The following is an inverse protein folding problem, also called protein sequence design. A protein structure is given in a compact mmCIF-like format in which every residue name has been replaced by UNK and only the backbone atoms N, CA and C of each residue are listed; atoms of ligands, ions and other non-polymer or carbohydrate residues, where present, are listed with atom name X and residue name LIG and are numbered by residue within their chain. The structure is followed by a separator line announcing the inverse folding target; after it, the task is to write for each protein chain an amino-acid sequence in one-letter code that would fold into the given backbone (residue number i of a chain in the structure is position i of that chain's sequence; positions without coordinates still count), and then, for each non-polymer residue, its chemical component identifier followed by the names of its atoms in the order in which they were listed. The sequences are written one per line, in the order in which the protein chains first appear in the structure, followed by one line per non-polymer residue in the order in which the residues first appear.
data_IF_025497009126
#
_entry.id   IF_025497009126
#
_cell.length_a   1.000
_cell.length_b   1.000
_cell.length_c   1.000
_cell.angle_alpha   90.00
_cell.angle_beta   90.00
_cell.angle_gamma   90.00
#
_symmetry.space_group_name_H-M   'P 1'
#
loop_
_entity.id
_entity.type
_entity.pdbx_description
1 polymer ?
#
# COMPACT_ATOMS: atom_id res chain seq x y z
N UNK A 1 12.74 53.29 13.03
CA UNK A 1 12.85 51.82 12.75
C UNK A 1 12.19 51.14 13.34
N UNK A 2 11.56 51.35 15.25
CA UNK A 2 10.88 50.70 16.36
C UNK A 2 9.25 50.86 15.74
N UNK A 3 8.79 51.82 15.01
CA UNK A 3 7.77 51.91 14.32
C UNK A 3 7.10 51.05 12.95
N UNK A 4 8.26 51.23 12.53
CA UNK A 4 7.98 50.44 11.03
C UNK A 4 8.19 48.55 11.31
N UNK A 5 9.04 48.35 12.30
CA UNK A 5 9.10 46.72 13.21
C UNK A 5 7.63 46.68 13.54
N UNK A 6 6.82 47.64 13.93
CA UNK A 6 5.74 47.30 14.66
C UNK A 6 4.50 47.34 14.07
N UNK A 7 4.32 48.15 12.70
CA UNK A 7 3.25 47.74 11.97
C UNK A 7 3.75 46.29 10.61
N UNK A 8 4.90 46.48 10.33
CA UNK A 8 5.13 44.73 10.22
C UNK A 8 4.28 43.85 11.29
N UNK A 9 4.80 43.44 12.44
CA UNK A 9 4.07 42.92 13.13
C UNK A 9 2.85 42.74 12.87
N UNK A 10 1.92 43.61 13.06
CA UNK A 10 0.81 43.72 12.94
C UNK A 10 0.54 43.10 11.27
N UNK A 11 0.97 43.06 10.29
CA UNK A 11 0.45 42.56 9.09
C UNK A 11 0.70 40.94 9.26
N UNK A 12 1.77 40.35 9.83
CA UNK A 12 2.23 39.35 10.45
C UNK A 12 1.31 38.66 11.20
N UNK A 13 0.28 38.91 11.92
CA UNK A 13 -0.80 38.98 12.89
C UNK A 13 -1.83 39.09 11.72
N UNK A 14 -2.07 39.95 11.26
CA UNK A 14 -3.01 39.48 10.56
C UNK A 14 -3.36 38.64 9.13
N UNK A 15 -1.81 37.98 8.50
CA UNK A 15 -1.60 36.75 7.78
C UNK A 15 -1.82 35.55 8.90
N UNK A 16 -1.41 35.37 10.20
CA UNK A 16 -1.58 34.59 10.93
C UNK A 16 -3.44 33.85 11.54
N UNK A 17 -4.17 35.20 11.17
CA UNK A 17 -5.31 35.02 11.82
C UNK A 17 -6.13 34.33 10.29
N UNK A 18 -5.64 35.01 9.36
CA UNK A 18 -6.03 34.18 8.21
C UNK A 18 -5.35 32.76 7.67
N UNK A 19 -4.75 32.36 8.39
CA UNK A 19 -4.24 30.62 8.52
C UNK A 19 -2.68 31.02 7.25
N UNK A 20 -2.45 32.32 6.73
CA UNK A 20 -1.75 32.30 6.09
C UNK A 20 0.16 31.97 6.86
N UNK A 21 0.24 30.95 7.43
CA UNK A 21 1.55 30.69 8.52
C UNK A 21 3.07 31.12 7.44
N UNK A 22 2.86 31.00 6.50
CA UNK A 22 4.17 31.16 5.56
C UNK A 22 4.36 32.72 5.56
N UNK A 23 3.08 33.82 4.94
CA UNK A 23 3.48 35.00 5.08
C UNK A 23 3.57 35.37 6.42
N UNK A 24 2.93 35.28 7.17
CA UNK A 24 2.87 35.38 8.72
C UNK A 24 4.50 35.37 9.58
N UNK A 25 5.25 34.22 9.28
CA UNK A 25 6.83 34.08 9.04
C UNK A 25 7.47 35.08 8.72
N UNK A 26 7.24 35.21 7.61
CA UNK A 26 8.24 36.20 6.67
C UNK A 26 8.14 37.42 7.52
N UNK A 27 6.89 37.86 7.52
CA UNK A 27 6.49 39.63 8.36
C UNK A 27 7.13 39.25 9.78
N UNK A 28 7.12 38.40 10.41
CA UNK A 28 8.00 38.46 11.95
C UNK A 28 9.71 38.44 11.93
N UNK A 29 9.87 37.73 10.78
CA UNK A 29 11.57 37.52 10.56
C UNK A 29 12.19 39.06 10.62
N UNK A 30 11.04 39.73 9.36
CA UNK A 30 11.25 41.16 8.91
C UNK A 30 11.11 42.08 9.83
N UNK A 31 10.71 42.24 10.81
CA UNK A 31 10.17 42.88 12.10
C UNK A 31 11.41 42.60 13.23
N UNK A 32 11.72 41.38 13.02
CA UNK A 32 12.47 41.11 14.76
C UNK A 32 14.44 41.68 13.45
N UNK A 33 14.61 41.51 12.22
CA UNK A 33 15.64 42.21 11.40
C UNK A 33 15.39 44.17 11.60
N UNK A 34 14.47 44.61 11.75
CA UNK A 34 14.37 45.34 12.14
C UNK A 34 14.22 46.37 13.25
N UNK A 35 13.58 45.38 14.61
CA UNK A 35 13.77 45.22 15.61
C UNK A 35 14.28 43.94 16.45
N UNK A 36 15.30 43.67 16.40
CA UNK A 36 15.30 42.25 17.63
C UNK A 36 14.74 42.38 19.01
N UNK A 37 14.64 43.22 19.37
CA UNK A 37 13.76 43.60 20.92
C UNK A 37 12.76 43.54 20.97
N UNK A 38 11.90 43.47 20.00
CA UNK A 38 10.66 43.03 19.77
C UNK A 38 10.11 41.89 20.59
N UNK A 39 9.53 41.75 21.42
CA UNK A 39 9.05 40.75 22.09
C UNK A 39 7.72 40.43 21.58
N UNK A 40 7.04 40.84 20.90
CA UNK A 40 5.70 40.58 20.23
C UNK A 40 5.71 39.50 18.81
N UNK A 41 6.78 40.25 18.23
CA UNK A 41 7.29 39.85 17.10
C UNK A 41 8.16 37.87 17.33
N UNK A 42 8.72 37.76 18.25
CA UNK A 42 9.32 36.64 18.77
C UNK A 42 8.16 35.52 19.24
N UNK A 43 7.59 36.30 20.34
CA UNK A 43 6.49 35.38 20.26
C UNK A 43 5.25 35.11 19.51
N UNK A 44 4.67 35.90 18.42
CA UNK A 44 4.05 35.88 17.16
C UNK A 44 5.07 34.00 16.43
N UNK A 45 6.16 34.93 16.26
CA UNK A 45 6.70 33.82 15.14
C UNK A 45 6.69 32.79 15.74
N UNK A 46 7.06 32.27 17.08
CA UNK A 46 7.26 30.87 18.05
C UNK A 46 5.55 30.16 17.71
N UNK A 47 4.45 31.24 17.58
CA UNK A 47 3.16 30.19 17.90
C UNK A 47 2.84 29.71 16.10
N UNK A 48 3.91 30.59 15.01
CA UNK A 48 3.33 30.18 13.39
C UNK A 48 4.54 29.21 13.06
N UNK A 49 5.24 28.94 13.83
CA UNK A 49 6.80 27.72 13.62
C UNK A 49 5.81 26.28 13.77
N UNK A 50 6.47 25.37 12.77
CA UNK A 50 5.77 23.49 12.63
C UNK A 50 6.93 23.16 13.70
N UNK A 51 8.29 23.50 14.01
CA UNK A 51 9.48 23.19 15.01
C UNK A 51 9.48 23.44 15.85
N UNK A 52 9.14 22.48 17.35
CA UNK A 52 9.39 22.38 18.69
C UNK A 52 10.51 23.16 19.10
N UNK A 53 11.56 22.95 18.84
CA UNK A 53 12.71 23.28 19.03
C UNK A 53 12.62 24.54 18.31
N UNK A 54 12.56 25.11 17.09
CA UNK A 54 12.29 26.79 16.57
C UNK A 54 11.89 27.13 17.65
N UNK A 55 10.44 26.73 18.19
CA UNK A 55 9.35 27.47 19.24
C UNK A 55 10.21 27.52 20.71
N UNK A 56 10.66 26.91 21.01
CA UNK A 56 11.54 26.58 22.31
C UNK A 56 12.65 27.57 22.03
N UNK A 57 13.62 28.00 21.10
CA UNK A 57 14.59 29.22 20.34
C UNK A 57 13.78 30.13 21.03
N UNK A 58 13.35 30.49 20.40
CA UNK A 58 12.22 31.75 19.88
C UNK A 58 11.91 32.31 21.28
N UNK A 59 10.92 31.61 21.99
CA UNK A 59 10.95 31.68 23.07
C UNK A 59 11.65 31.86 24.70
N UNK A 60 13.05 31.38 24.44
CA UNK A 60 14.27 31.46 24.86
C UNK A 60 14.61 32.92 25.03
N UNK A 61 14.47 33.17 23.71
CA UNK A 61 14.71 35.03 23.25
C UNK A 61 13.59 35.83 23.78
N UNK A 62 12.69 35.29 23.45
CA UNK A 62 11.52 36.35 24.44
C UNK A 62 12.24 36.20 25.96
N UNK A 63 12.22 34.73 26.70
CA UNK A 63 12.99 35.64 27.66
C UNK A 63 14.01 36.10 28.51
N UNK A 64 14.60 36.12 27.36
CA UNK A 64 15.70 36.92 27.74
C UNK A 64 15.68 38.81 27.68
N UNK A 65 14.61 39.21 26.68
CA UNK A 65 14.37 40.45 26.14
C UNK A 65 13.38 40.53 27.68
N UNK A 66 12.44 39.53 28.22
CA UNK A 66 11.35 39.63 29.35
C UNK A 66 11.41 38.25 30.55
N UNK A 67 12.43 38.70 31.01
CA UNK A 67 12.89 37.02 32.24
C UNK A 67 11.27 37.32 32.88
N UNK A 68 10.15 37.88 33.06
CA UNK A 68 9.20 37.94 33.60
C UNK A 68 7.91 37.58 32.71
N UNK A 69 8.24 37.38 31.39
CA UNK A 69 7.06 36.58 30.15
C UNK A 69 6.53 35.46 30.84
N UNK A 70 5.37 35.16 30.92
CA UNK A 70 4.40 34.00 31.54
C UNK A 70 4.06 33.52 30.36
N UNK A 71 3.80 33.65 29.25
CA UNK A 71 3.34 33.41 28.02
C UNK A 71 4.26 32.59 27.20
N UNK A 72 5.73 33.10 27.60
CA UNK A 72 7.06 32.48 27.02
C UNK A 72 7.61 30.94 27.74
N UNK A 73 7.48 31.27 29.21
CA UNK A 73 7.67 29.71 30.03
C UNK A 73 6.42 29.04 29.62
N UNK A 74 5.51 28.73 29.65
CA UNK A 74 4.18 28.27 29.00
C UNK A 74 4.59 27.29 27.86
N UNK A 75 4.84 28.58 26.83
CA UNK A 75 4.98 28.14 25.56
C UNK A 75 5.99 27.17 25.34
N UNK A 76 7.60 27.01 25.97
CA UNK A 76 8.79 26.14 26.26
C UNK A 76 7.94 25.14 26.91
N UNK A 77 6.98 25.53 28.05
CA UNK A 77 6.60 24.15 28.86
C UNK A 77 5.95 23.35 27.36
N UNK A 78 4.90 23.68 26.59
CA UNK A 78 4.39 23.21 25.72
C UNK A 78 4.56 22.33 24.62
N UNK A 79 5.76 23.36 23.96
CA UNK A 79 6.78 22.81 23.32
C UNK A 79 7.36 21.73 23.49
N UNK A 80 7.96 21.43 25.36
CA UNK A 80 8.61 20.59 25.94
C UNK A 80 7.91 19.42 26.09
N UNK A 81 6.53 19.46 25.99
CA UNK A 81 5.68 18.56 26.05
C UNK A 81 5.45 18.03 24.98
N UNK A 82 5.20 18.63 23.49
CA UNK A 82 5.30 17.64 22.66
C UNK A 82 7.15 16.98 22.12
N UNK A 83 7.68 17.31 22.54
CA UNK A 83 8.81 16.82 22.88
C UNK A 83 9.06 15.15 24.05
N UNK A 84 8.18 15.20 24.45
CA UNK A 84 7.89 14.49 25.95
C UNK A 84 7.70 13.33 25.45
N UNK A 85 7.02 12.93 24.85
CA UNK A 85 5.89 12.15 24.38
C UNK A 85 6.88 10.90 23.12
N UNK A 86 6.65 9.48 23.19
CA UNK A 86 7.31 9.15 22.54
C UNK A 86 6.61 8.73 21.07
N UNK A 87 7.29 9.75 20.24
CA UNK A 87 6.51 9.71 19.04
C UNK A 87 6.38 8.29 17.91
N UNK A 88 6.67 7.35 18.29
CA UNK A 88 6.33 6.66 17.81
C UNK A 88 6.43 4.92 18.76
N UNK A 89 5.47 3.93 19.02
CA UNK A 89 5.23 3.12 19.65
C UNK A 89 5.30 2.04 18.84
N UNK A 90 6.13 0.46 19.24
CA UNK A 90 6.11 -0.56 18.30
C UNK A 90 4.73 -1.34 19.05
N UNK A 91 3.53 -1.51 17.97
CA UNK A 91 2.47 -2.48 18.27
C UNK A 91 2.82 -4.06 18.94
N UNK A 92 4.09 -4.58 18.47
CA UNK A 92 4.28 -6.10 18.58
C UNK A 92 4.81 -6.10 19.80
N UNK A 93 5.58 -5.53 19.96
CA UNK A 93 7.34 -5.45 21.46
C UNK A 93 7.03 -4.22 22.42
N UNK A 94 6.34 -3.59 21.79
CA UNK A 94 5.83 -2.36 23.00
C UNK A 94 7.05 -1.13 22.94
N UNK A 95 8.18 -1.44 22.46
CA UNK A 95 9.14 -0.46 22.33
C UNK A 95 8.61 0.95 22.39
N UNK A 96 9.13 2.06 23.07
CA UNK A 96 8.97 3.52 22.74
C UNK A 96 9.69 3.63 21.89
N UNK A 97 9.87 5.03 21.18
CA UNK A 97 11.21 6.13 20.52
C UNK A 97 10.99 7.27 20.10
N UNK A 98 11.69 7.99 20.09
CA UNK A 98 11.27 10.10 20.05
C UNK A 98 11.40 10.13 18.68
N UNK A 99 11.49 9.30 17.62
CA UNK A 99 10.63 8.90 16.33
C UNK A 99 10.77 7.89 15.80
N UNK A 100 10.35 8.18 14.55
CA UNK A 100 9.16 6.87 13.91
C UNK A 100 10.35 6.25 13.40
N UNK A 101 10.48 4.89 12.99
CA UNK A 101 11.01 4.28 12.60
C UNK A 101 10.17 3.42 11.41
N UNK A 102 10.85 2.53 10.14
CA UNK A 102 10.37 1.64 9.57
C UNK A 102 10.29 0.68 10.22
N UNK A 103 11.09 0.03 10.79
CA UNK A 103 11.17 -1.29 11.78
C UNK A 103 11.67 -0.81 13.07
N UNK A 104 10.82 -2.07 13.81
CA UNK A 104 11.08 -1.62 15.12
C UNK A 104 12.60 -1.85 15.66
N UNK A 105 13.27 -0.46 16.08
CA UNK A 105 14.69 -1.09 16.85
C UNK A 105 15.07 -1.26 17.70
N UNK A 106 13.84 -2.37 18.43
CA UNK A 106 14.41 -3.07 19.63
C UNK A 106 13.85 -4.84 19.48
N UNK A 107 12.90 -4.82 18.37
CA UNK A 107 12.52 -6.47 17.90
C UNK A 107 12.97 -6.90 16.06
N UNK A 108 12.94 -5.46 15.48
CA UNK A 108 13.54 -5.56 14.21
C UNK A 108 12.35 -5.99 13.47
N UNK A 109 11.16 -6.00 14.19
CA UNK A 109 9.76 -6.17 13.24
C UNK A 109 9.38 -5.22 12.18
N UNK A 110 9.61 -5.55 10.84
CA UNK A 110 8.48 -4.64 10.01
C UNK A 110 7.04 -4.27 10.07
N UNK A 111 7.02 -3.15 10.31
CA UNK A 111 5.21 -2.99 10.72
C UNK A 111 4.22 -2.29 9.63
N UNK A 112 4.49 -2.91 8.29
CA UNK A 112 3.81 -2.41 7.43
C UNK A 112 3.91 -3.74 5.96
N UNK A 113 2.47 -4.09 6.00
CA UNK A 113 2.02 -4.67 5.03
C UNK A 113 2.69 -4.56 3.29
N UNK A 114 2.50 -3.58 3.73
CA UNK A 114 3.28 -3.48 1.99
C UNK A 114 4.68 -3.95 1.70
N UNK A 115 5.38 -4.04 3.17
CA UNK A 115 6.74 -4.86 3.31
C UNK A 115 5.99 -6.22 3.26
N UNK A 116 5.69 -7.34 2.97
CA UNK A 116 5.17 -8.17 3.33
C UNK A 116 6.06 -9.39 3.21
N UNK A 117 7.02 -9.00 2.08
CA UNK A 117 7.87 -10.13 1.32
C UNK A 117 9.42 -9.95 2.32
N UNK A 118 9.71 -8.63 2.78
CA UNK A 118 10.87 -8.27 3.71
C UNK A 118 10.51 -8.63 4.81
N UNK A 119 9.16 -8.67 5.37
CA UNK A 119 8.50 -9.31 6.76
C UNK A 119 8.76 -10.64 6.75
N UNK A 120 8.36 -11.62 5.78
CA UNK A 120 8.58 -12.75 5.96
C UNK A 120 10.44 -13.20 5.89
N UNK A 121 10.94 -12.85 4.95
CA UNK A 121 12.84 -12.89 5.10
C UNK A 121 13.01 -12.17 6.23
N UNK A 122 12.37 -11.10 7.16
CA UNK A 122 12.75 -10.85 8.61
C UNK A 122 14.14 -11.56 9.22
N UNK A 123 15.04 -12.75 8.69
CA UNK A 123 15.93 -13.29 9.61
C UNK A 123 16.68 -12.03 10.88
N UNK A 124 16.79 -11.08 10.74
CA UNK A 124 17.28 -10.61 12.18
C UNK A 124 16.92 -9.76 12.78
N UNK A 125 15.21 -10.23 12.95
CA UNK A 125 14.63 -9.61 13.59
C UNK A 125 14.80 -10.58 14.92
N UNK A 126 14.38 -9.74 15.97
CA UNK A 126 14.27 -10.80 17.60
C UNK A 126 13.06 -11.48 17.98
N UNK A 127 12.82 -12.44 17.23
CA UNK A 127 11.72 -13.21 16.90
C UNK A 127 11.04 -13.39 18.29
N UNK A 128 12.05 -13.93 19.64
CA UNK A 128 11.73 -13.81 21.32
C UNK A 128 10.36 -12.65 21.10
N UNK A 129 11.37 -11.31 21.18
CA UNK A 129 10.14 -10.45 21.11
C UNK A 129 8.92 -10.58 20.52
N UNK A 130 9.04 -10.68 19.60
CA UNK A 130 7.96 -10.80 18.66
C UNK A 130 6.67 -12.23 18.94
N UNK A 131 7.18 -13.02 19.18
CA UNK A 131 6.60 -14.07 19.63
C UNK A 131 5.78 -13.99 20.70
N UNK A 132 6.14 -12.96 22.16
CA UNK A 132 6.12 -11.99 23.31
C UNK A 132 4.52 -11.55 23.27
N UNK A 133 5.00 -10.85 22.26
CA UNK A 133 4.24 -9.44 21.33
C UNK A 133 2.62 -10.13 20.52
N UNK A 134 3.08 -12.04 19.77
CA UNK A 134 2.17 -11.75 18.97
C UNK A 134 1.05 -13.23 19.98
N UNK A 135 1.87 -13.26 21.12
CA UNK A 135 0.94 -14.11 22.39
C UNK A 135 0.00 -12.74 22.99
N UNK A 136 0.54 -11.83 23.20
CA UNK A 136 -0.38 -11.21 23.58
C UNK A 136 -1.53 -10.42 22.93
N UNK A 137 -1.13 -10.35 21.37
CA UNK A 137 -2.05 -9.39 20.29
C UNK A 137 -2.97 -10.87 20.10
N UNK A 138 -2.86 -11.75 20.33
CA UNK A 138 -4.06 -13.17 20.03
C UNK A 138 -4.76 -13.17 21.60
N UNK A 139 -4.17 -12.97 22.69
CA UNK A 139 -5.27 -12.42 23.72
C UNK A 139 -5.87 -11.08 23.24
N UNK A 140 -5.40 -10.46 22.87
CA UNK A 140 -6.41 -8.98 22.61
C UNK A 140 -7.44 -9.50 21.68
N UNK A 141 -7.10 -9.93 20.47
CA UNK A 141 -7.73 -10.50 19.60
C UNK A 141 -9.35 -11.38 20.06
N UNK A 142 -8.60 -12.27 21.36
CA UNK A 142 -10.24 -13.06 21.78
C UNK A 142 -10.60 -12.53 23.12
N UNK A 143 -10.24 -11.21 23.43
CA UNK A 143 -11.11 -10.40 24.38
C UNK A 143 -11.63 -9.18 23.72
N UNK A 144 -11.46 -8.70 23.06
CA UNK A 144 -11.85 -7.69 21.69
C UNK A 144 -11.42 -7.70 20.71
N UNK A 145 -12.13 -8.70 19.56
CA UNK A 145 -11.68 -8.25 18.21
C UNK A 145 -11.39 -6.76 17.51
N UNK A 146 -10.21 -6.62 16.87
CA UNK A 146 -10.17 -4.85 16.44
C UNK A 146 -9.50 -4.88 15.51
N UNK A 147 -9.45 -4.32 14.35
CA UNK A 147 -8.92 -3.57 13.49
C UNK A 147 -7.03 -3.70 13.87
N UNK A 148 -7.07 -3.10 14.52
CA UNK A 148 -5.53 -2.95 15.28
C UNK A 148 -4.67 -4.20 16.01
N UNK A 149 -5.77 -5.17 16.38
CA UNK A 149 -5.41 -6.35 17.08
C UNK A 149 -5.17 -7.46 15.98
N UNK A 150 -5.84 -7.48 14.97
CA UNK A 150 -5.78 -8.54 13.91
C UNK A 150 -4.46 -7.74 13.20
N UNK A 151 -4.59 -7.03 12.76
CA UNK A 151 -3.61 -6.17 11.86
C UNK A 151 -2.23 -6.55 12.31
N UNK A 152 -1.82 -6.15 13.42
CA UNK A 152 -0.45 -6.04 13.99
C UNK A 152 -0.09 -7.73 14.70
N UNK A 153 -1.19 -8.73 15.07
CA UNK A 153 -0.70 -10.00 15.13
C UNK A 153 -0.37 -10.71 13.72
N UNK A 154 -1.38 -9.92 12.61
CA UNK A 154 -0.56 -10.49 11.10
C UNK A 154 0.24 -10.17 10.71
N UNK A 155 0.61 -8.87 11.12
CA UNK A 155 2.00 -8.46 11.04
C UNK A 155 2.97 -9.22 11.93
N UNK A 156 3.46 -9.37 12.99
CA UNK A 156 4.02 -10.44 13.87
C UNK A 156 4.14 -11.65 13.51
N UNK A 157 3.25 -12.59 13.23
CA UNK A 157 2.87 -13.51 12.07
C UNK A 157 4.10 -14.23 10.80
N UNK A 158 4.11 -12.63 10.47
CA UNK A 158 4.72 -12.37 9.00
C UNK A 158 5.90 -12.39 9.25
N UNK A 159 6.77 -11.51 10.00
CA UNK A 159 7.94 -11.61 10.87
C UNK A 159 8.42 -12.59 11.41
N UNK A 160 7.67 -13.67 11.89
CA UNK A 160 8.30 -15.32 12.30
C UNK A 160 7.97 -16.02 11.12
N UNK A 161 7.91 -15.61 9.91
CA UNK A 161 7.66 -16.84 9.49
C UNK A 161 6.85 -17.48 8.86
N UNK A 162 5.06 -16.79 9.25
CA UNK A 162 4.21 -17.81 9.33
C UNK A 162 3.25 -17.04 8.65
N UNK A 163 3.46 -16.90 7.33
CA UNK A 163 2.01 -16.23 6.60
C UNK A 163 1.00 -17.20 6.15
N UNK A 164 0.70 -18.39 6.44
CA UNK A 164 -0.30 -18.98 6.84
C UNK A 164 -1.10 -18.67 7.96
N UNK A 165 -0.39 -18.49 8.97
CA UNK A 165 -1.19 -17.80 10.30
C UNK A 165 -1.44 -16.30 10.08
N UNK A 166 -0.48 -15.86 9.84
CA UNK A 166 -0.82 -14.59 9.31
C UNK A 166 -1.99 -14.06 8.62
N UNK A 167 -2.29 -14.55 7.62
CA UNK A 167 -3.65 -14.72 6.54
C UNK A 167 -4.85 -14.68 7.23
N UNK A 168 -5.42 -15.45 7.98
CA UNK A 168 -6.57 -15.30 8.81
C UNK A 168 -6.98 -13.87 9.37
N UNK A 169 -5.62 -13.37 9.87
CA UNK A 169 -5.60 -12.11 10.88
C UNK A 169 -5.84 -11.14 9.49
N UNK A 170 -5.55 -11.00 8.81
CA UNK A 170 -5.82 -9.56 7.80
C UNK A 170 -6.77 -9.70 7.11
N UNK A 171 -7.68 -10.94 7.03
CA UNK A 171 -8.97 -11.09 6.56
C UNK A 171 -9.83 -11.00 7.41
N UNK A 172 -9.57 -11.04 8.66
CA UNK A 172 -10.29 -10.53 9.73
C UNK A 172 -10.24 -9.05 10.15
N UNK A 173 -9.00 -8.28 10.07
CA UNK A 173 -8.64 -7.35 10.21
C UNK A 173 -9.51 -6.06 8.89
N UNK A 174 -9.68 -6.86 7.80
CA UNK A 174 -10.25 -6.38 6.71
C UNK A 174 -11.80 -5.79 6.70
N UNK A 175 -12.24 -6.24 7.45
CA UNK A 175 -13.79 -6.55 8.14
C UNK A 175 -14.15 -5.70 8.86
N UNK A 176 -13.17 -5.10 9.49
CA UNK A 176 -13.17 -3.87 9.65
C UNK A 176 -13.21 -2.02 9.28
N UNK A 177 -12.42 -2.78 7.91
CA UNK A 177 -12.09 -1.51 6.78
C UNK A 177 -12.27 -1.79 5.75
N UNK A 178 -13.96 -2.37 5.14
CA UNK A 178 -13.94 -3.13 3.88
C UNK A 178 -13.81 -2.49 2.77
N UNK A 179 -13.82 -0.93 2.69
CA UNK A 179 -13.52 -0.03 1.62
C UNK A 179 -12.35 0.09 1.56
N UNK A 180 -11.43 -0.09 2.09
CA UNK A 180 -9.76 -0.08 2.24
C UNK A 180 -9.12 -0.83 1.09
N UNK A 181 -9.11 -0.07 -0.11
CA UNK A 181 -9.11 -0.79 -1.52
C UNK A 181 -7.45 -0.85 -1.09
N UNK A 182 -6.66 -0.62 -0.22
CA UNK A 182 -5.05 -0.81 -0.51
C UNK A 182 -4.60 -1.82 0.28
N UNK A 183 -5.60 -1.83 1.66
CA UNK A 183 -5.42 -3.05 2.22
C UNK A 183 -6.36 -4.39 1.90
N UNK A 184 -7.35 -4.34 0.90
CA UNK A 184 -7.93 -5.23 -0.10
C UNK A 184 -6.60 -5.77 -0.91
N UNK A 185 -5.73 -5.13 -1.73
CA UNK A 185 -5.13 -5.20 -2.50
C UNK A 185 -3.63 -6.12 -2.14
N UNK A 186 -3.34 -5.48 -0.42
CA UNK A 186 -2.27 -6.24 0.27
C UNK A 186 -2.50 -7.64 0.58
N UNK A 187 -3.59 -7.80 1.22
CA UNK A 187 -4.22 -8.95 1.45
C UNK A 187 -4.21 -9.90 0.53
N UNK A 188 -5.04 -9.48 -0.67
CA UNK A 188 -4.80 -10.10 -1.94
C UNK A 188 -3.05 -11.16 -2.06
N UNK A 189 -2.47 -10.23 -2.33
CA UNK A 189 -0.78 -9.93 -2.56
C UNK A 189 -0.46 -10.68 -1.36
N UNK A 190 -0.95 -10.99 -0.03
CA UNK A 190 -0.61 -11.98 0.78
C UNK A 190 -1.06 -13.35 0.08
N UNK A 191 -2.00 -13.25 0.11
CA UNK A 191 -2.97 -14.81 -0.01
C UNK A 191 -2.06 -15.72 -1.41
N UNK A 192 -1.83 -14.78 -2.22
CA UNK A 192 -0.86 -15.23 -3.37
C UNK A 192 0.35 -16.18 -2.88
N UNK A 193 1.36 -14.83 -1.90
CA UNK A 193 2.72 -15.64 -1.22
C UNK A 193 2.16 -17.00 -0.49
N UNK A 194 1.25 -17.01 0.67
CA UNK A 194 0.69 -18.08 1.33
C UNK A 194 0.31 -19.45 0.32
N UNK A 195 -0.02 -19.11 -0.89
CA UNK A 195 -0.32 -20.33 -1.42
C UNK A 195 0.65 -20.73 -2.08
N UNK A 196 1.82 -19.98 -2.54
CA UNK A 196 3.17 -20.04 -3.24
C UNK A 196 3.91 -20.84 -2.04
N UNK A 197 3.78 -20.47 -0.89
CA UNK A 197 4.89 -20.94 0.06
C UNK A 197 4.16 -22.52 0.21
N UNK A 198 3.12 -22.89 0.75
CA UNK A 198 2.43 -23.99 0.73
C UNK A 198 2.52 -25.00 -0.34
N UNK A 199 2.59 -24.23 -1.72
CA UNK A 199 3.11 -25.78 -2.72
C UNK A 199 4.49 -26.36 -3.00
N UNK A 200 5.02 -25.11 -2.45
CA UNK A 200 6.50 -25.79 -2.23
C UNK A 200 6.70 -26.39 -1.26
N UNK A 201 6.18 -26.31 0.15
CA UNK A 201 6.16 -27.29 1.26
C UNK A 201 6.26 -28.68 0.82
N UNK A 202 4.69 -28.61 -0.42
CA UNK A 202 4.10 -30.13 -0.79
C UNK A 202 5.03 -30.46 -1.65
N UNK A 203 6.30 -30.42 -1.84
CA UNK A 203 7.26 -31.37 -2.90
C UNK A 203 8.18 -32.19 -1.89
N UNK A 204 7.86 -33.62 -2.49
CA UNK A 204 8.65 -34.31 -1.78
C UNK A 204 10.66 -33.73 -2.31
N UNK A 205 11.16 -34.00 -0.71
CA UNK A 205 12.49 -33.88 -1.35
C UNK A 205 13.27 -35.08 -1.85
N UNK A 206 13.42 -34.88 -3.10
CA UNK A 206 13.59 -35.75 -4.29
C UNK A 206 15.54 -35.41 -3.87
N UNK A 207 15.99 -36.39 -3.24
CA UNK A 207 17.16 -36.96 -3.51
C UNK A 207 17.62 -37.46 -5.21
N UNK A 208 18.72 -37.29 -5.82
CA UNK A 208 18.73 -37.06 -7.40
C UNK A 208 18.94 -39.14 -7.39
N UNK A 209 17.63 -39.36 -8.13
CA UNK A 209 17.82 -41.11 -8.38
C UNK A 209 17.75 -40.87 -9.70
N UNK A 210 18.83 -41.41 -10.72
CA UNK A 210 18.70 -41.10 -12.26
C UNK A 210 17.94 -42.08 -12.63
N UNK A 211 17.37 -42.37 -13.66
CA UNK A 211 16.32 -42.88 -14.32
C UNK A 211 14.46 -42.50 -14.60
N UNK A 212 13.86 -41.91 -14.61
CA UNK A 212 12.75 -41.97 -15.37
C UNK A 212 11.94 -40.95 -16.04
N UNK A 213 12.53 -40.79 -17.56
CA UNK A 213 11.79 -39.84 -18.40
C UNK A 213 10.27 -39.53 -17.71
N UNK A 214 9.46 -37.99 -18.18
CA UNK A 214 8.59 -37.58 -17.72
C UNK A 214 7.71 -38.48 -18.74
N UNK A 215 6.99 -39.15 -18.73
CA UNK A 215 5.60 -38.85 -19.26
C UNK A 215 4.92 -37.95 -19.68
N UNK A 216 4.50 -37.49 -20.85
CA UNK A 216 4.36 -36.27 -21.34
C UNK A 216 2.53 -35.72 -20.59
N UNK A 217 2.67 -34.62 -19.98
CA UNK A 217 1.65 -33.68 -20.10
C UNK A 217 1.05 -33.09 -21.62
N UNK A 218 0.38 -33.26 -21.93
CA UNK A 218 -0.32 -32.40 -23.19
C UNK A 218 -0.39 -31.19 -23.13
N UNK A 219 -0.23 -30.21 -24.76
CA UNK A 219 -0.11 -28.87 -24.08
C UNK A 219 -0.95 -28.02 -23.43
N UNK A 220 -0.36 -27.20 -22.56
CA UNK A 220 -1.11 -26.59 -22.25
C UNK A 220 -1.64 -25.23 -22.51
N UNK A 221 -2.79 -24.85 -22.17
CA UNK A 221 -3.42 -23.84 -22.82
C UNK A 221 -2.92 -23.06 -22.51
N UNK A 222 -3.03 -21.71 -23.28
CA UNK A 222 -1.84 -20.64 -23.93
C UNK A 222 -2.70 -19.14 -23.06
N UNK A 223 -2.54 -18.15 -22.46
CA UNK A 223 -3.52 -17.22 -21.79
C UNK A 223 -2.49 -16.07 -21.43
N UNK A 224 -3.08 -15.22 -22.48
CA UNK A 224 -2.24 -13.57 -22.34
C UNK A 224 -3.48 -13.59 -21.25
N UNK A 225 -2.62 -12.31 -20.28
CA UNK A 225 -2.94 -11.85 -18.74
C UNK A 225 -3.01 -9.91 -19.10
N UNK A 226 -3.57 -9.59 -19.39
CA UNK A 226 -3.62 -7.88 -19.63
C UNK A 226 -3.87 -7.05 -18.44
N UNK A 227 -2.96 -6.18 -17.82
CA UNK A 227 -3.21 -5.51 -16.77
C UNK A 227 -2.23 -3.87 -16.88
N UNK A 228 -2.74 -2.88 -16.25
CA UNK A 228 -1.45 -1.58 -16.43
C UNK A 228 -1.30 -2.12 -14.65
N UNK A 229 -1.83 -2.59 -13.81
CA UNK A 229 -1.01 -2.89 -12.48
C UNK A 229 -0.63 -4.40 -12.29
N UNK A 230 1.04 -4.33 -12.00
CA UNK A 230 2.01 -5.27 -12.50
C UNK A 230 1.69 -6.15 -11.25
N UNK A 231 1.07 -5.98 -10.56
CA UNK A 231 0.23 -6.41 -9.07
C UNK A 231 -0.56 -7.39 -9.80
N UNK A 232 -1.60 -6.37 -10.13
CA UNK A 232 -2.94 -7.67 -10.46
C UNK A 232 -2.29 -8.61 -11.43
N UNK A 233 -1.79 -7.95 -12.74
CA UNK A 233 -1.20 -8.83 -13.58
C UNK A 233 -0.78 -10.08 -13.39
N UNK A 234 0.00 -9.98 -12.23
CA UNK A 234 0.96 -11.26 -11.72
C UNK A 234 0.17 -12.12 -10.80
N UNK A 235 -0.71 -11.92 -10.22
CA UNK A 235 -2.15 -12.25 -9.33
C UNK A 235 -2.86 -13.12 -10.03
N UNK A 236 -3.09 -12.54 -11.28
CA UNK A 236 -4.09 -13.21 -12.30
C UNK A 236 -3.40 -14.57 -12.54
N UNK A 237 -1.99 -13.69 -13.15
CA UNK A 237 -1.07 -15.29 -14.13
C UNK A 237 -0.45 -16.27 -13.20
N UNK A 238 -0.33 -15.81 -11.87
CA UNK A 238 -0.23 -16.87 -10.70
C UNK A 238 -1.40 -17.86 -10.65
N UNK A 239 -2.66 -17.34 -10.60
CA UNK A 239 -3.97 -17.98 -10.64
C UNK A 239 -4.01 -19.02 -11.72
N UNK A 240 -4.02 -18.85 -12.67
CA UNK A 240 -3.73 -19.87 -13.86
C UNK A 240 -3.05 -20.51 -14.02
N UNK A 241 -1.49 -20.11 -13.97
CA UNK A 241 -0.47 -21.15 -13.90
C UNK A 241 -0.57 -22.13 -12.76
N UNK A 242 -1.18 -21.91 -11.78
CA UNK A 242 -1.49 -23.04 -11.12
C UNK A 242 -2.51 -24.12 -11.45
N UNK A 243 -3.78 -23.66 -12.22
CA UNK A 243 -5.04 -24.20 -12.58
C UNK A 243 -4.46 -24.96 -14.13
N UNK A 244 -2.93 -24.75 -14.57
CA UNK A 244 -2.61 -26.09 -15.52
C UNK A 244 -2.61 -25.33 -16.87
N UNK A 245 -2.77 -23.70 -16.89
CA UNK A 245 -2.53 -22.74 -17.97
C UNK A 245 -0.97 -22.36 -18.56
N UNK A 246 -0.32 -21.95 -19.28
CA UNK A 246 0.43 -21.34 -19.57
C UNK A 246 -0.30 -19.63 -19.92
N UNK A 247 0.75 -19.07 -19.07
CA UNK A 247 0.62 -17.69 -18.70
C UNK A 247 1.57 -16.57 -19.79
N UNK A 248 1.12 -15.63 -20.45
CA UNK A 248 1.98 -14.58 -21.00
C UNK A 248 1.44 -13.44 -20.51
N UNK A 249 2.29 -12.63 -19.98
CA UNK A 249 1.73 -11.38 -18.89
C UNK A 249 1.82 -9.86 -19.95
N UNK A 250 1.34 -8.78 -20.14
CA UNK A 250 1.61 -7.62 -20.81
C UNK A 250 0.86 -6.71 -19.94
N UNK A 251 1.65 -5.43 -19.90
CA UNK A 251 1.67 -4.18 -18.96
C UNK A 251 1.08 -3.32 -19.73
N UNK A 252 0.60 -3.20 -21.28
CA UNK A 252 -0.70 -1.94 -21.81
C UNK A 252 -1.22 -2.98 -22.98
N UNK A 253 -2.06 -2.15 -23.43
CA UNK A 253 -2.46 -2.83 -24.92
C UNK A 253 -1.46 -2.72 -25.93
N UNK A 254 -0.33 -1.69 -25.97
CA UNK A 254 0.54 -2.23 -27.20
C UNK A 254 1.00 -3.38 -27.00
N UNK A 255 1.57 -3.47 -25.65
CA UNK A 255 2.44 -5.49 -25.79
C UNK A 255 1.36 -6.43 -25.73
N UNK A 256 0.41 -6.16 -25.06
CA UNK A 256 -1.13 -7.33 -25.47
C UNK A 256 -0.92 -6.84 -26.87
N UNK A 257 -1.29 -6.18 -28.07
CA UNK A 257 -1.78 -6.65 -29.09
C UNK A 257 0.04 -7.77 -29.94
N UNK A 258 1.16 -6.80 -29.54
CA UNK A 258 2.80 -7.65 -30.10
C UNK A 258 2.46 -9.08 -29.57
N UNK A 259 2.42 -9.68 -28.07
CA UNK A 259 2.08 -10.80 -27.60
C UNK A 259 1.22 -11.32 -28.24
N UNK A 260 0.13 -11.04 -28.56
CA UNK A 260 -1.29 -12.08 -29.16
C UNK A 260 -1.04 -12.16 -30.52
N UNK A 261 -0.31 -11.16 -31.38
CA UNK A 261 0.05 -11.25 -32.76
C UNK A 261 0.95 -12.25 -33.01
N UNK A 262 2.50 -12.19 -31.73
CA UNK A 262 3.40 -13.62 -31.77
C UNK A 262 3.11 -14.89 -31.14
N UNK A 263 2.19 -14.90 -30.47
CA UNK A 263 1.88 -16.16 -29.67
C UNK A 263 0.38 -16.85 -29.84
N UNK A 264 -0.02 -15.93 -30.51
CA UNK A 264 -1.91 -16.72 -30.73
C UNK A 264 -1.91 -17.24 -29.48
N UNK A 265 -2.27 -16.76 -28.36
CA UNK A 265 -2.93 -17.64 -27.16
C UNK A 265 -4.45 -17.75 -27.29
N UNK A 266 -4.67 -18.76 -26.59
CA UNK A 266 -5.90 -19.47 -26.76
C UNK A 266 -6.90 -18.82 -25.60
N UNK A 267 -6.90 -17.62 -24.86
CA UNK A 267 -7.53 -16.87 -24.41
C UNK A 267 -6.76 -15.52 -23.93
N UNK A 268 -7.34 -14.87 -23.87
CA UNK A 268 -7.02 -13.26 -23.38
C UNK A 268 -7.78 -13.11 -22.24
N UNK A 269 -7.19 -12.68 -20.93
CA UNK A 269 -7.80 -11.70 -19.91
C UNK A 269 -7.37 -10.59 -20.19
N UNK A 270 -8.70 -9.64 -19.47
CA UNK A 270 -7.99 -7.57 -19.88
C UNK A 270 -8.59 -6.90 -19.33
N UNK A 271 -7.82 -6.25 -18.51
CA UNK A 271 -8.43 -5.10 -17.61
C UNK A 271 -9.05 -4.37 -18.74
N UNK A 272 -10.15 -3.61 -18.34
CA UNK A 272 -10.54 -2.33 -19.28
C UNK A 272 -9.82 -1.59 -19.32
N UNK A 273 -9.97 -0.87 -17.76
CA UNK A 273 -8.98 0.61 -17.68
C UNK A 273 -7.56 0.65 -17.36
N UNK A 274 -7.46 1.16 -18.54
CA UNK A 274 -5.66 1.10 -19.31
C UNK A 274 -5.69 2.26 -19.85
N UNK A 275 -4.25 2.81 -18.72
CA UNK A 275 -3.81 4.01 -19.74
C UNK A 275 -3.17 4.41 -21.05
N UNK A 276 -3.64 5.29 -22.04
CA UNK A 276 -3.57 5.20 -22.50
C UNK A 276 -4.45 4.22 -24.04
N UNK A 277 -4.22 3.34 -24.27
CA UNK A 277 -5.34 2.29 -24.88
C UNK A 277 -6.05 1.99 -24.03
N UNK A 278 -7.45 1.69 -24.04
CA UNK A 278 -8.41 0.96 -23.35
C UNK A 278 -8.88 -0.84 -23.41
N UNK A 279 -8.66 -1.52 -22.60
CA UNK A 279 -9.19 -3.21 -22.69
C UNK A 279 -9.97 -3.21 -24.22
N UNK A 280 -11.17 -2.46 -24.28
CA UNK A 280 -12.31 -2.05 -25.47
C UNK A 280 -11.38 -2.14 -26.74
N UNK A 281 -10.75 -1.01 -26.45
CA UNK A 281 -10.07 -0.85 -28.20
C UNK A 281 -8.69 -1.37 -28.37
N UNK A 282 -8.18 -2.26 -27.62
CA UNK A 282 -7.69 -3.62 -27.43
C UNK A 282 -8.16 -5.16 -27.96
N UNK A 283 -9.43 -5.01 -27.65
CA UNK A 283 -10.22 -6.49 -28.19
C UNK A 283 -10.62 -6.30 -29.81
N UNK A 284 -11.05 -4.56 -29.72
CA UNK A 284 -11.38 -4.22 -31.07
C UNK A 284 -10.27 -5.13 -32.35
N UNK A 285 -9.25 -4.32 -32.15
CA UNK A 285 -7.94 -4.78 -33.04
C UNK A 285 -7.59 -6.03 -32.71
N UNK A 286 -7.90 -6.62 -31.75
CA UNK A 286 -7.35 -8.00 -31.86
C UNK A 286 -8.65 -9.18 -32.74
N UNK A 287 -9.98 -8.01 -33.23
CA UNK A 287 -11.03 -8.92 -33.96
C UNK A 287 -10.54 -8.36 -35.17
N UNK A 288 -9.80 -7.57 -35.45
CA UNK A 288 -9.21 -6.85 -36.70
C UNK A 288 -8.71 -8.28 -37.40
N UNK A 289 -7.21 -8.74 -36.77
CA UNK A 289 -6.41 -9.41 -36.87
C UNK A 289 -6.64 -11.28 -37.23
N UNK A 290 -6.77 -11.83 -38.73
CA UNK A 290 -7.17 -12.91 -38.85
C UNK A 290 -6.91 -14.04 -37.38
N UNK A 291 -5.56 -14.09 -36.97
CA UNK A 291 -4.74 -14.96 -36.61
C UNK A 291 -5.36 -15.30 -35.08
N UNK A 292 -6.13 -14.02 -34.49
CA UNK A 292 -6.80 -13.54 -33.28
C UNK A 292 -8.43 -13.22 -33.06
N UNK A 293 -8.58 -13.19 -33.96
CA UNK A 293 -10.13 -12.38 -34.83
C UNK A 293 -11.14 -13.17 -33.66
N UNK A 294 -11.20 -14.69 -33.23
CA UNK A 294 -11.49 -15.61 -32.63
C UNK A 294 -11.35 -15.78 -31.55
N UNK A 295 -9.80 -15.60 -30.57
CA UNK A 295 -9.59 -15.32 -29.40
C UNK A 295 -10.62 -15.17 -28.64
N UNK A 296 -10.68 -15.60 -27.53
CA UNK A 296 -12.20 -15.41 -26.62
C UNK A 296 -10.94 -14.33 -25.53
N UNK A 297 -11.82 -13.16 -25.12
CA UNK A 297 -11.21 -12.28 -24.14
C UNK A 297 -12.34 -12.14 -23.13
N UNK A 298 -11.68 -12.19 -21.55
CA UNK A 298 -12.45 -12.32 -20.73
C UNK A 298 -11.84 -11.21 -19.77
N UNK A 299 -13.07 -9.57 -20.31
CA UNK A 299 -13.06 -8.88 -19.22
C UNK A 299 -12.67 -8.58 -17.52
N UNK A 300 -11.84 -8.13 -17.33
CA UNK A 300 -11.96 -7.89 -15.68
C UNK A 300 -12.21 -6.04 -15.44
N UNK A 301 -13.32 -5.27 -14.54
CA UNK A 301 -13.53 -4.28 -14.49
C UNK A 301 -15.23 -3.70 -14.06
N UNK A 302 -15.33 -2.88 -13.48
CA UNK A 302 -16.58 -2.80 -13.02
C UNK A 302 -17.84 -2.47 -13.55
N UNK A 303 -18.91 -2.45 -12.85
CA UNK A 303 -20.17 -2.64 -13.88
C UNK A 303 -21.41 -1.20 -14.04
N UNK A 304 -20.37 -0.30 -13.77
CA UNK A 304 -20.92 0.92 -12.67
C UNK A 304 -21.34 2.21 -13.77
N UNK A 305 -21.03 2.27 -15.32
CA UNK A 305 -21.34 3.43 -16.26
C UNK A 305 -22.19 3.00 -17.40
N UNK A 306 -22.85 4.35 -18.01
CA UNK A 306 -24.14 3.82 -18.64
C UNK A 306 -23.05 3.66 -20.08
N UNK A 307 -22.07 4.40 -20.53
CA UNK A 307 -20.96 4.05 -21.17
C UNK A 307 -20.35 2.65 -21.32
N UNK A 308 -20.20 2.06 -20.62
CA UNK A 308 -19.42 0.79 -20.06
C UNK A 308 -20.52 -0.53 -20.98
N UNK A 309 -22.19 -0.22 -20.33
CA UNK A 309 -22.91 -1.09 -21.02
C UNK A 309 -22.99 -0.82 -22.03
N UNK A 310 -22.75 0.53 -22.79
CA UNK A 310 -23.19 0.49 -24.46
C UNK A 310 -21.80 -0.15 -25.03
N UNK A 311 -20.84 -0.20 -24.55
CA UNK A 311 -19.59 -0.82 -25.21
C UNK A 311 -19.69 -2.18 -25.11
N UNK A 312 -20.08 -2.79 -23.66
CA UNK A 312 -20.05 -4.28 -23.64
C UNK A 312 -21.27 -4.83 -24.75
N UNK A 313 -22.15 -3.78 -25.18
CA UNK A 313 -22.88 -4.13 -26.58
C UNK A 313 -22.10 -4.58 -28.05
N UNK A 314 -21.33 -3.66 -28.22
CA UNK A 314 -20.60 -3.45 -29.13
C UNK A 314 -19.29 -4.25 -29.23
N UNK A 315 -19.05 -4.90 -28.14
CA UNK A 315 -18.00 -5.78 -27.76
C UNK A 315 -18.40 -7.49 -28.31
N UNK A 316 -19.65 -7.21 -27.86
CA UNK A 316 -20.29 -8.45 -28.12
C UNK A 316 -20.43 -9.71 -26.82
N UNK A 317 -20.81 -11.19 -26.86
CA UNK A 317 -20.76 -12.24 -26.07
C UNK A 317 -19.51 -12.38 -24.98
N UNK A 318 -18.45 -11.21 -24.86
CA UNK A 318 -17.48 -11.55 -24.03
C UNK A 318 -17.91 -11.40 -22.77
N UNK A 319 -17.35 -12.83 -22.13
CA UNK A 319 -17.33 -12.29 -20.39
C UNK A 319 -16.53 -11.66 -19.95
N UNK A 320 -17.36 -10.85 -18.47
CA UNK A 320 -17.01 -9.59 -17.61
C UNK A 320 -17.02 -10.28 -16.40
N UNK A 321 -15.76 -9.43 -15.63
CA UNK A 321 -15.88 -9.91 -14.52
C UNK A 321 -15.10 -8.36 -13.35
N UNK A 322 -16.31 -8.61 -12.08
CA UNK A 322 -16.14 -6.99 -12.02
C UNK A 322 -14.73 -7.45 -10.76
N UNK A 323 -14.04 -6.35 -10.55
CA UNK A 323 -12.86 -6.58 -9.63
C UNK A 323 -14.02 -6.00 -8.05
N UNK A 324 -13.15 -6.29 -7.31
CA UNK A 324 -12.72 -7.35 -6.68
C UNK A 324 -13.07 -8.75 -7.24
N UNK A 325 -12.76 -10.09 -7.58
CA UNK A 325 -13.02 -11.19 -8.37
C UNK A 325 -12.62 -12.04 -6.88
N UNK A 326 -13.02 -13.23 -6.60
CA UNK A 326 -12.73 -14.73 -6.52
C UNK A 326 -11.83 -15.35 -7.48
N UNK A 327 -10.55 -15.99 -6.88
CA UNK A 327 -9.88 -16.53 -7.62
C UNK A 327 -10.56 -17.77 -8.39
N UNK A 328 -11.55 -19.08 -7.83
CA UNK A 328 -12.36 -19.77 -8.14
C UNK A 328 -13.20 -18.84 -9.30
N UNK A 329 -13.82 -17.88 -9.20
CA UNK A 329 -14.18 -17.53 -9.85
C UNK A 329 -13.79 -17.07 -11.44
N UNK A 330 -12.63 -16.61 -11.61
CA UNK A 330 -11.34 -16.45 -12.55
C UNK A 330 -11.11 -17.84 -13.54
N UNK A 331 -10.86 -18.39 -12.52
CA UNK A 331 -10.64 -20.32 -12.99
C UNK A 331 -11.83 -20.72 -14.16
N UNK A 332 -13.19 -20.51 -13.24
CA UNK A 332 -14.11 -20.85 -13.97
C UNK A 332 -14.38 -20.57 -15.15
N UNK A 333 -14.43 -19.36 -14.91
CA UNK A 333 -14.49 -18.08 -16.10
C UNK A 333 -13.43 -18.66 -17.12
N UNK A 334 -12.10 -18.80 -16.82
CA UNK A 334 -11.27 -19.23 -17.96
C UNK A 334 -11.60 -20.33 -18.58
N UNK A 335 -11.87 -21.68 -17.69
CA UNK A 335 -12.60 -23.01 -18.76
C UNK A 335 -13.39 -23.20 -18.88
N UNK A 336 -14.46 -22.12 -18.46
CA UNK A 336 -15.80 -22.13 -19.57
C UNK A 336 -15.57 -21.42 -21.18
N UNK A 337 -14.54 -20.47 -21.18
CA UNK A 337 -14.36 -19.87 -22.74
C UNK A 337 -12.78 -20.60 -23.27
N UNK A 338 -12.15 -21.41 -22.49
CA UNK A 338 -11.00 -21.80 -22.88
C UNK A 338 -10.62 -23.47 -22.35
N UNK A 339 -11.38 -24.44 -22.51
CA UNK A 339 -11.63 -25.90 -22.12
C UNK A 339 -10.20 -26.51 -22.09
N UNK A 340 -9.75 -26.96 -21.22
CA UNK A 340 -7.90 -27.96 -21.15
C UNK A 340 -8.65 -29.02 -22.11
N UNK A 341 -7.20 -28.83 -23.34
CA UNK A 341 -7.52 -30.41 -24.08
C UNK A 341 -7.42 -31.44 -23.36
N UNK A 342 -8.61 -31.95 -23.80
CA UNK A 342 -8.73 -33.34 -22.96
C UNK A 342 -8.10 -34.78 -23.42
#
# INVERSE_FOLDING_TARGET
MRERAAAIVQVGIAAAKVGSKARARAAFREAIALDPSNEQAWLWLAGVTDDPNEGIAYLERVLRLNPQSHRARAGIEHFRAKLRGPKWYCPICENTASHKFVNCPSCGAILDLARSQEALANAAADTAKIHAGATRLSADVRAEPTFVAHYYLGLALLNLGRPADALPQFRAAQKFKPDDATLVAQVVQLEAVVVDAASRAQKPTETPSKNGAPAAQGPKRSILVVDDSPVFRRVIGLILEKNGFAVTEAADGEEALDQARSRAPDLVVMDIQMPGMDGYAVCKQLREQPTTARTPVVFLGGRDGVLDRIRQKVVGSDPHMSKPFKPAALVRAVREYCPAAG
#
